data_IF_853502201732
#
_entry.id   IF_853502201732
#
_cell.length_a   1.000
_cell.length_b   1.000
_cell.length_c   1.000
_cell.angle_alpha   90.00
_cell.angle_beta   90.00
_cell.angle_gamma   90.00
#
_symmetry.space_group_name_H-M   'P 1'
#
loop_
_entity.id
_entity.type
_entity.pdbx_description
1 polymer ?
#
# COMPACT_ATOMS: atom_id res chain seq x y z
N UNK A 1 63.08 21.46 -14.18
CA UNK A 1 63.40 20.33 -13.45
C UNK A 1 63.92 19.42 -15.06
N UNK A 2 64.81 18.70 -14.94
CA UNK A 2 65.11 17.67 -15.99
C UNK A 2 64.44 16.30 -15.59
N UNK A 3 63.91 15.55 -16.27
CA UNK A 3 63.57 13.86 -15.58
C UNK A 3 63.88 13.46 -14.83
N UNK A 4 65.60 13.52 -14.88
CA UNK A 4 66.34 12.98 -14.23
C UNK A 4 66.30 13.71 -12.84
N UNK A 5 66.49 14.64 -12.82
CA UNK A 5 66.61 15.69 -11.72
C UNK A 5 65.46 15.67 -10.90
N UNK A 6 64.22 15.17 -11.20
CA UNK A 6 62.72 14.92 -10.82
C UNK A 6 62.73 13.30 -10.57
N UNK A 7 63.64 12.04 -10.92
CA UNK A 7 64.03 10.94 -10.57
C UNK A 7 64.53 11.00 -8.91
N UNK A 8 65.40 11.70 -9.65
CA UNK A 8 66.68 11.99 -7.89
C UNK A 8 66.18 12.72 -7.12
N UNK A 9 64.95 13.58 -7.14
CA UNK A 9 64.63 14.78 -5.85
C UNK A 9 63.42 14.14 -5.51
N UNK A 10 62.56 13.41 -6.14
CA UNK A 10 61.39 13.14 -5.76
C UNK A 10 61.28 11.02 -5.37
N UNK A 11 63.09 10.61 -5.54
CA UNK A 11 63.02 9.27 -5.60
C UNK A 11 61.91 8.12 -6.14
N UNK A 12 61.63 8.93 -7.22
CA UNK A 12 60.88 7.93 -8.19
C UNK A 12 61.35 7.46 -9.64
N UNK A 13 61.14 6.41 -9.48
CA UNK A 13 62.02 6.07 -11.10
C UNK A 13 61.52 6.74 -12.02
N UNK A 14 62.72 7.37 -13.19
CA UNK A 14 62.65 7.75 -14.18
C UNK A 14 61.79 7.53 -15.31
N UNK A 15 61.66 6.20 -15.21
CA UNK A 15 60.72 5.23 -15.93
C UNK A 15 59.24 5.42 -15.74
N UNK A 16 58.86 5.17 -15.02
CA UNK A 16 57.26 6.08 -14.43
C UNK A 16 57.33 7.33 -14.28
N UNK A 17 58.30 8.08 -14.38
CA UNK A 17 58.16 9.84 -14.63
C UNK A 17 57.92 9.77 -16.34
N UNK A 18 58.35 9.17 -16.79
CA UNK A 18 58.38 9.22 -18.73
C UNK A 18 57.15 8.58 -18.86
N UNK A 19 56.60 7.27 -18.09
CA UNK A 19 55.27 7.03 -18.17
C UNK A 19 54.21 7.81 -18.03
N UNK A 20 54.12 8.28 -16.99
CA UNK A 20 53.23 9.14 -16.66
C UNK A 20 53.49 10.27 -17.24
N UNK A 21 54.69 10.97 -17.85
CA UNK A 21 54.48 12.18 -19.16
C UNK A 21 54.20 11.78 -20.41
N UNK A 22 53.82 10.35 -20.93
CA UNK A 22 53.19 9.99 -22.31
C UNK A 22 51.99 9.70 -22.46
N UNK A 23 51.10 9.86 -21.09
CA UNK A 23 49.67 9.98 -20.48
C UNK A 23 48.87 8.84 -21.30
N UNK A 24 49.46 7.86 -21.09
CA UNK A 24 48.87 6.29 -21.23
C UNK A 24 48.42 5.50 -19.65
N UNK A 25 48.25 5.88 -18.47
CA UNK A 25 48.16 4.90 -17.65
C UNK A 25 46.62 4.61 -18.07
N UNK A 26 46.70 3.21 -18.28
CA UNK A 26 44.61 2.74 -17.81
C UNK A 26 44.36 3.23 -16.76
N UNK A 27 43.33 4.04 -17.26
CA UNK A 27 42.12 4.48 -16.07
C UNK A 27 42.37 3.18 -14.83
N UNK A 28 42.46 3.41 -13.66
CA UNK A 28 42.58 2.02 -13.01
C UNK A 28 41.46 1.30 -13.07
N UNK A 29 41.39 0.29 -13.87
CA UNK A 29 39.74 -0.62 -13.93
C UNK A 29 38.75 -0.47 -12.72
N UNK A 30 38.30 0.43 -13.15
CA UNK A 30 36.87 0.30 -11.90
C UNK A 30 36.05 -1.18 -12.11
N UNK A 31 35.95 -1.68 -10.74
CA UNK A 31 35.13 -2.48 -11.06
C UNK A 31 33.69 -2.72 -12.18
N UNK A 32 33.40 -3.56 -13.12
CA UNK A 32 32.37 -3.14 -13.59
C UNK A 32 30.85 -2.81 -12.98
N UNK A 33 30.17 -2.16 -13.70
CA UNK A 33 28.95 -2.17 -13.00
C UNK A 33 27.85 -3.21 -12.64
N UNK A 34 27.32 -3.44 -11.23
CA UNK A 34 26.84 -4.63 -10.90
C UNK A 34 25.32 -5.62 -12.23
N UNK A 35 25.07 -4.44 -12.95
CA UNK A 35 24.08 -4.49 -14.04
C UNK A 35 24.53 -4.20 -15.32
N UNK A 36 23.73 -4.64 -16.37
CA UNK A 36 24.13 -4.66 -17.61
C UNK A 36 23.69 -2.66 -17.62
N UNK A 37 23.88 -1.99 -19.04
CA UNK A 37 23.65 -1.26 -19.18
C UNK A 37 21.98 -1.10 -19.29
N UNK A 38 21.29 -2.23 -20.43
CA UNK A 38 20.09 -2.43 -20.24
C UNK A 38 19.37 -2.63 -19.22
N UNK A 39 19.93 -3.14 -18.44
CA UNK A 39 19.05 -3.23 -17.16
C UNK A 39 18.61 -2.28 -16.10
N UNK A 40 20.33 -1.19 -15.85
CA UNK A 40 20.04 -0.36 -15.56
C UNK A 40 19.19 0.92 -16.17
N UNK A 41 19.48 0.70 -17.79
CA UNK A 41 17.87 1.50 -18.20
C UNK A 41 16.56 1.30 -18.04
N UNK A 42 16.63 0.00 -17.25
CA UNK A 42 14.97 -0.24 -17.23
C UNK A 42 14.76 0.03 -15.91
N UNK A 43 15.64 0.51 -15.33
CA UNK A 43 15.82 0.60 -13.34
C UNK A 43 15.23 1.74 -13.60
N UNK A 44 15.95 2.72 -14.47
CA UNK A 44 15.88 4.58 -14.58
C UNK A 44 14.36 4.45 -15.38
N UNK A 45 14.42 4.07 -16.07
CA UNK A 45 12.68 4.21 -17.03
C UNK A 45 11.14 3.49 -16.40
N UNK A 46 11.66 2.70 -15.10
CA UNK A 46 10.98 2.20 -14.11
C UNK A 46 10.68 3.60 -12.83
N UNK A 47 11.46 4.23 -12.73
CA UNK A 47 11.50 5.43 -11.65
C UNK A 47 10.47 6.87 -12.59
N UNK A 48 11.09 6.99 -14.06
CA UNK A 48 10.34 7.69 -14.66
C UNK A 48 8.84 7.62 -15.03
N UNK A 49 8.52 6.01 -14.72
CA UNK A 49 7.23 5.16 -15.25
C UNK A 49 6.22 5.79 -13.82
N UNK A 50 6.79 5.32 -12.66
CA UNK A 50 6.25 5.33 -11.14
C UNK A 50 6.11 7.34 -10.86
N UNK A 51 7.50 7.83 -11.33
CA UNK A 51 6.89 9.01 -11.29
C UNK A 51 5.89 9.59 -11.90
N UNK A 52 5.61 8.85 -13.61
CA UNK A 52 4.47 9.28 -14.07
C UNK A 52 2.99 9.09 -13.54
N UNK A 53 2.53 7.82 -12.97
CA UNK A 53 1.89 7.35 -11.86
C UNK A 53 1.85 8.05 -10.79
N UNK A 54 2.38 8.66 -10.28
CA UNK A 54 2.35 9.71 -8.69
C UNK A 54 2.99 9.40 -8.04
N UNK A 55 3.61 8.07 -8.29
CA UNK A 55 4.44 7.53 -6.90
C UNK A 55 5.53 7.84 -6.06
N UNK A 56 5.88 7.99 -5.11
CA UNK A 56 6.94 8.49 -4.50
C UNK A 56 7.59 6.93 -4.49
N UNK A 57 8.93 6.96 -5.05
CA UNK A 57 10.17 5.92 -4.53
C UNK A 57 11.15 6.92 -3.53
N UNK A 58 11.52 6.45 -2.70
CA UNK A 58 12.49 6.79 -1.73
C UNK A 58 13.47 5.74 -2.18
N UNK A 59 14.68 6.12 -1.54
CA UNK A 59 16.03 5.42 -2.19
C UNK A 59 15.73 3.77 -1.19
N UNK A 60 15.03 3.83 -0.32
CA UNK A 60 15.22 2.58 0.46
C UNK A 60 13.93 1.90 -0.61
N UNK A 61 13.07 1.80 -0.89
CA UNK A 61 11.96 1.45 -1.99
C UNK A 61 12.63 0.84 -3.06
N UNK A 62 13.33 2.15 -3.85
CA UNK A 62 14.70 1.33 -4.64
C UNK A 62 15.34 0.38 -4.61
N UNK A 63 15.79 0.13 -3.61
CA UNK A 63 16.70 -0.61 -3.72
C UNK A 63 15.75 -1.83 -2.92
N UNK A 64 14.98 -1.90 -2.56
CA UNK A 64 13.99 -3.52 -2.05
C UNK A 64 13.87 -3.61 -4.14
N UNK A 65 13.13 -2.41 -4.53
CA UNK A 65 13.01 -2.82 -6.47
C UNK A 65 13.97 -3.86 -6.82
N UNK A 66 15.27 -3.40 -6.87
CA UNK A 66 16.33 -4.07 -7.26
C UNK A 66 16.44 -5.28 -6.67
N UNK A 67 16.78 -5.71 -5.21
CA UNK A 67 16.87 -6.64 -4.43
C UNK A 67 15.50 -7.71 -5.28
N UNK A 68 14.42 -7.21 -4.97
CA UNK A 68 13.40 -8.40 -5.89
C UNK A 68 13.58 -8.43 -6.94
N UNK A 69 14.47 -7.41 -8.04
CA UNK A 69 14.69 -7.99 -9.73
C UNK A 69 15.76 -8.99 -9.57
N UNK A 70 16.87 -9.21 -8.54
CA UNK A 70 18.11 -10.07 -8.46
C UNK A 70 17.46 -11.35 -7.83
N UNK A 71 16.85 -11.59 -6.82
CA UNK A 71 16.13 -12.54 -6.00
C UNK A 71 15.12 -13.73 -7.29
N UNK A 72 14.65 -12.59 -8.50
CA UNK A 72 13.76 -13.72 -9.49
C UNK A 72 14.93 -13.96 -10.53
N UNK A 73 15.81 -13.36 -11.01
CA UNK A 73 16.66 -13.47 -11.65
C UNK A 73 17.65 -14.74 -10.94
N UNK A 74 17.29 -15.37 -10.01
CA UNK A 74 18.22 -16.21 -8.99
C UNK A 74 19.51 -15.70 -9.12
N UNK A 75 19.88 -14.80 -9.19
CA UNK A 75 21.36 -14.05 -9.48
C UNK A 75 21.12 -13.22 -7.82
N UNK A 76 22.85 -13.95 -7.15
CA UNK A 76 22.91 -13.42 -6.23
C UNK A 76 24.34 -12.50 -6.60
N UNK A 77 24.32 -11.23 -5.66
CA UNK A 77 25.60 -10.26 -5.91
C UNK A 77 26.19 -10.12 -4.55
N UNK A 78 27.79 -10.54 -4.99
CA UNK A 78 28.43 -11.23 -3.38
C UNK A 78 28.59 -10.03 -2.35
N UNK A 79 28.89 -8.84 -3.19
CA UNK A 79 28.80 -7.57 -2.36
C UNK A 79 27.42 -6.73 -1.94
N UNK A 80 26.24 -7.11 -2.14
CA UNK A 80 25.28 -6.79 -1.66
C UNK A 80 24.50 -7.53 -0.60
N UNK A 81 24.80 -7.08 0.87
CA UNK A 81 24.31 -7.64 2.12
C UNK A 81 22.73 -8.18 1.87
N UNK A 82 22.33 -9.85 1.55
CA UNK A 82 21.23 -10.52 1.34
C UNK A 82 20.50 -10.13 0.21
N UNK A 83 21.42 -10.00 -0.92
CA UNK A 83 21.01 -9.31 -2.26
C UNK A 83 20.40 -7.66 -1.90
N UNK A 84 20.46 -6.91 -1.17
CA UNK A 84 20.38 -5.63 -1.14
C UNK A 84 20.87 -4.57 -1.42
N UNK A 85 21.07 -3.84 -2.42
CA UNK A 85 21.96 -2.60 -2.50
C UNK A 85 22.10 -1.93 -1.61
N UNK A 86 23.42 -1.40 -1.50
CA UNK A 86 23.78 -0.52 -0.34
C UNK A 86 23.91 0.87 -1.24
N UNK A 87 23.59 1.83 0.07
CA UNK A 87 23.40 3.58 0.23
C UNK A 87 23.96 4.01 -1.35
N UNK A 88 25.24 3.74 -1.15
CA UNK A 88 26.53 4.11 -2.15
C UNK A 88 25.96 3.52 -3.62
N UNK A 89 25.60 2.41 -4.01
CA UNK A 89 24.99 2.32 -5.10
C UNK A 89 24.07 2.36 -5.73
N UNK A 90 22.67 3.10 -4.70
CA UNK A 90 22.74 3.79 -5.72
C UNK A 90 22.77 5.51 -5.77
N UNK A 91 23.75 6.19 -4.71
CA UNK A 91 24.14 7.69 -5.35
C UNK A 91 24.67 7.42 -6.64
N UNK A 92 25.91 6.33 -6.88
CA UNK A 92 26.76 5.85 -8.09
C UNK A 92 25.59 5.61 -9.22
N UNK A 93 24.59 5.20 -9.15
CA UNK A 93 23.33 4.65 -10.21
C UNK A 93 23.22 6.54 -10.39
N UNK A 94 22.33 7.29 -9.73
CA UNK A 94 21.91 9.15 -9.69
C UNK A 94 23.03 9.59 -10.72
N UNK A 95 24.61 9.35 -10.42
CA UNK A 95 25.33 9.94 -10.67
C UNK A 95 25.68 9.73 -12.55
N UNK A 96 25.44 7.99 -12.47
CA UNK A 96 25.17 7.69 -14.13
C UNK A 96 23.87 8.36 -14.97
N UNK A 97 22.74 8.54 -14.12
CA UNK A 97 21.39 8.70 -14.57
C UNK A 97 20.80 10.20 -13.83
N UNK A 98 22.27 11.22 -14.50
CA UNK A 98 21.56 12.81 -14.29
C UNK A 98 20.31 13.43 -14.35
N UNK A 99 19.07 12.80 -15.47
CA UNK A 99 17.90 13.52 -15.58
C UNK A 99 17.36 13.26 -13.83
N UNK A 100 17.54 11.49 -13.04
CA UNK A 100 16.85 11.34 -12.20
C UNK A 100 17.34 12.51 -10.96
N UNK A 101 16.59 12.76 -9.94
CA UNK A 101 17.03 13.22 -8.64
C UNK A 101 16.45 13.29 -7.29
N UNK A 102 17.29 12.61 -6.26
CA UNK A 102 17.44 12.81 -5.45
C UNK A 102 16.58 14.08 -4.30
N UNK A 103 15.25 14.20 -4.67
CA UNK A 103 14.51 15.53 -3.60
C UNK A 103 14.27 15.76 -2.57
N UNK A 104 14.22 16.44 -0.92
CA UNK A 104 13.52 16.28 -0.28
C UNK A 104 11.96 15.89 -0.39
N UNK A 105 11.05 15.07 -0.21
CA UNK A 105 9.77 15.52 0.22
C UNK A 105 9.47 16.89 0.85
N UNK A 106 8.56 17.67 0.65
CA UNK A 106 8.55 18.94 1.46
C UNK A 106 7.73 17.94 2.73
N UNK A 107 7.81 18.42 3.94
CA UNK A 107 7.41 17.70 5.29
C UNK A 107 5.79 18.21 5.22
N UNK A 108 4.84 18.16 4.90
CA UNK A 108 3.69 18.46 5.55
C UNK A 108 3.28 18.45 7.05
N UNK A 109 3.28 19.44 7.19
CA UNK A 109 3.30 19.32 9.19
C UNK A 109 1.78 18.54 8.87
N UNK A 110 2.45 17.43 9.95
CA UNK A 110 1.20 16.52 10.66
C UNK A 110 0.11 17.08 11.65
N UNK A 111 -0.25 17.99 11.39
CA UNK A 111 -1.87 18.46 11.71
C UNK A 111 -2.82 18.08 11.16
N UNK A 112 -3.92 16.87 11.52
CA UNK A 112 -4.64 16.51 11.07
C UNK A 112 -6.02 17.57 10.83
N UNK A 113 -5.52 18.62 10.17
CA UNK A 113 -6.58 19.76 9.74
C UNK A 113 -6.44 20.54 9.05
N UNK A 114 -6.91 20.28 7.69
CA UNK A 114 -6.98 21.12 6.68
C UNK A 114 -5.79 20.41 5.93
N UNK A 115 -6.61 19.04 5.05
CA UNK A 115 -5.95 19.07 3.69
C UNK A 115 -6.15 19.87 2.94
N UNK A 116 -5.16 20.51 2.15
CA UNK A 116 -5.16 21.59 1.11
C UNK A 116 -6.34 21.68 0.16
N UNK A 117 -7.08 22.61 0.29
CA UNK A 117 -8.14 22.95 -0.91
C UNK A 117 -7.21 22.98 -2.19
N UNK A 118 -5.93 23.23 -2.51
CA UNK A 118 -5.14 23.51 -3.56
C UNK A 118 -4.97 21.86 -3.85
N UNK A 119 -4.78 21.66 -3.06
CA UNK A 119 -4.10 19.97 -3.29
C UNK A 119 -5.40 19.05 -3.63
N UNK A 120 -6.31 18.95 -2.93
CA UNK A 120 -8.06 18.67 -3.61
C UNK A 120 -8.20 19.10 -4.55
N UNK A 121 -8.50 20.02 -5.34
CA UNK A 121 -8.45 20.65 -6.92
C UNK A 121 -7.94 20.13 -7.59
N UNK A 122 -6.50 20.28 -7.32
CA UNK A 122 -6.08 19.73 -8.08
C UNK A 122 -5.92 18.19 -8.59
N UNK A 123 -5.95 17.55 -7.61
CA UNK A 123 -6.56 15.86 -7.44
C UNK A 123 -7.75 15.54 -8.11
N UNK A 124 -8.52 16.43 -8.15
CA UNK A 124 -9.99 16.92 -8.71
C UNK A 124 -9.88 16.51 -10.18
N UNK A 125 -9.27 17.95 -10.70
CA UNK A 125 -9.31 18.44 -11.70
C UNK A 125 -8.33 17.05 -12.62
N UNK A 126 -7.15 16.79 -12.47
CA UNK A 126 -6.06 15.66 -12.65
C UNK A 126 -7.77 14.52 -13.30
N UNK A 127 -7.92 13.61 -12.06
CA UNK A 127 -9.42 12.89 -12.10
C UNK A 127 -10.40 13.00 -13.04
N UNK A 128 -10.94 14.25 -13.53
CA UNK A 128 -11.45 15.33 -14.52
C UNK A 128 -11.25 15.12 -15.64
N UNK A 129 -9.70 15.14 -15.76
CA UNK A 129 -9.26 14.93 -17.31
C UNK A 129 -8.63 13.30 -17.52
N UNK A 130 -7.81 12.39 -16.39
CA UNK A 130 -8.11 10.99 -16.43
C UNK A 130 -9.56 10.14 -17.34
N UNK A 131 -10.17 10.70 -16.62
CA UNK A 131 -11.63 10.04 -16.52
C UNK A 131 -12.50 10.02 -17.36
N UNK A 132 -12.20 11.69 -18.02
CA UNK A 132 -13.10 12.13 -19.07
C UNK A 132 -13.62 10.76 -20.21
N UNK A 133 -12.87 10.12 -21.01
CA UNK A 133 -13.35 9.08 -21.98
C UNK A 133 -12.95 7.70 -21.38
N UNK A 134 -12.80 7.56 -19.84
CA UNK A 134 -12.93 6.12 -19.41
C UNK A 134 -14.41 5.62 -19.25
N UNK A 135 -14.94 4.61 -19.17
CA UNK A 135 -16.09 3.63 -18.72
C UNK A 135 -16.22 3.36 -17.23
N UNK A 136 -17.50 3.87 -16.89
CA UNK A 136 -17.14 3.17 -15.31
C UNK A 136 -16.80 2.12 -14.83
N UNK A 137 -17.13 1.13 -15.62
CA UNK A 137 -16.55 -0.18 -15.41
C UNK A 137 -15.06 -0.71 -15.62
N UNK A 138 -14.13 0.94 -16.03
CA UNK A 138 -12.69 0.31 -16.25
C UNK A 138 -11.78 1.53 -15.05
N UNK A 139 -12.56 1.91 -14.04
CA UNK A 139 -12.38 2.60 -13.45
C UNK A 139 -12.08 2.00 -11.62
N UNK A 140 -11.22 1.57 -11.34
CA UNK A 140 -11.32 1.08 -10.19
C UNK A 140 -10.46 1.27 -8.79
N UNK A 141 -10.69 0.74 -7.85
CA UNK A 141 -10.00 0.76 -6.58
C UNK A 141 -9.92 -0.12 -6.20
N UNK A 142 -8.50 -0.64 -5.57
CA UNK A 142 -8.63 -1.09 -4.56
C UNK A 142 -7.96 -0.88 -3.73
N UNK A 143 -8.16 -1.64 -1.84
CA UNK A 143 -7.68 -1.28 -0.76
C UNK A 143 -7.52 -2.72 -0.18
N UNK A 144 -6.94 -2.65 1.07
CA UNK A 144 -6.50 -3.40 2.05
C UNK A 144 -7.68 -3.49 3.21
N UNK A 145 -8.04 -4.21 4.03
CA UNK A 145 -8.69 -4.40 4.84
C UNK A 145 -8.45 -5.62 5.92
N UNK A 146 -8.09 -5.49 7.64
CA UNK A 146 -8.22 -6.65 8.24
C UNK A 146 -9.57 -7.03 8.90
N UNK A 147 -9.56 -8.44 8.73
CA UNK A 147 -11.19 -9.11 9.15
C UNK A 147 -10.23 -9.40 10.49
N UNK A 148 -11.13 -8.90 11.49
CA UNK A 148 -10.74 -9.44 12.88
C UNK A 148 -11.61 -10.66 13.49
N UNK A 149 -11.04 -11.60 13.84
CA UNK A 149 -11.79 -12.75 14.84
C UNK A 149 -12.83 -12.37 16.04
N UNK A 150 -12.18 -10.86 16.59
CA UNK A 150 -13.12 -9.90 17.42
C UNK A 150 -14.26 -9.44 17.24
N UNK A 151 -15.53 -9.47 17.47
CA UNK A 151 -16.93 -8.90 17.15
C UNK A 151 -16.70 -7.70 17.86
N UNK A 152 -15.37 -7.14 18.79
CA UNK A 152 -15.45 -5.86 19.63
C UNK A 152 -16.98 -5.73 20.51
N UNK A 153 -17.18 -4.23 20.76
CA UNK A 153 -18.29 -3.67 21.67
C UNK A 153 -19.61 -3.91 21.08
N UNK A 154 -20.42 -4.43 21.82
CA UNK A 154 -21.71 -3.95 21.70
C UNK A 154 -22.51 -3.08 22.88
N UNK A 155 -23.73 -2.36 22.56
CA UNK A 155 -24.07 -2.04 23.35
C UNK A 155 -24.83 -2.84 24.31
N UNK A 156 -25.04 -3.18 25.36
CA UNK A 156 -25.90 -3.82 26.65
C UNK A 156 -26.49 -3.12 27.45
N UNK A 157 -27.58 -4.04 27.43
CA UNK A 157 -28.63 -2.81 28.65
C UNK A 157 -28.29 -3.69 30.02
N UNK A 158 -28.05 -2.77 31.25
CA UNK A 158 -27.84 -3.18 32.57
C UNK A 158 -28.59 -2.71 33.53
N UNK A 159 -28.79 -2.60 34.53
CA UNK A 159 -29.13 -1.95 35.66
C UNK A 159 -28.76 -0.87 36.06
N UNK A 160 -29.21 0.66 36.16
CA UNK A 160 -28.62 1.44 36.91
C UNK A 160 -27.43 1.40 37.77
N UNK A 161 -26.61 1.93 37.89
CA UNK A 161 -25.68 1.10 39.12
C UNK A 161 -25.24 0.01 39.06
N UNK A 162 -24.89 -1.20 37.81
CA UNK A 162 -23.69 -2.18 37.59
C UNK A 162 -22.47 -1.63 37.66
N UNK A 163 -21.35 -2.55 38.79
CA UNK A 163 -20.54 -1.84 38.43
C UNK A 163 -19.75 -2.24 37.28
N UNK A 164 -19.84 -3.37 37.11
CA UNK A 164 -19.42 -4.67 35.84
C UNK A 164 -19.92 -4.50 34.70
N UNK A 165 -20.52 -4.09 33.78
CA UNK A 165 -21.06 -5.06 32.82
C UNK A 165 -20.10 -5.44 31.81
N UNK A 166 -19.71 -6.63 31.79
CA UNK A 166 -18.99 -7.94 31.33
C UNK A 166 -19.99 -8.54 30.58
N UNK A 167 -19.16 -8.92 29.05
CA UNK A 167 -19.23 -9.78 28.17
C UNK A 167 -18.33 -10.97 28.26
N UNK A 168 -18.86 -11.98 28.46
CA UNK A 168 -18.23 -13.09 28.65
C UNK A 168 -17.95 -13.39 26.87
N UNK A 169 -16.58 -13.85 26.40
CA UNK A 169 -16.40 -14.19 24.78
C UNK A 169 -15.62 -14.52 24.69
N UNK A 170 -14.96 -15.45 24.16
CA UNK A 170 -13.35 -15.88 23.65
C UNK A 170 -12.85 -15.10 22.52
N UNK A 171 -12.06 -13.96 22.46
CA UNK A 171 -12.03 -13.15 21.63
C UNK A 171 -10.41 -12.83 21.11
N UNK A 172 -9.49 -13.02 19.91
CA UNK A 172 -8.15 -12.68 20.25
C UNK A 172 -8.88 -11.38 19.05
N UNK A 173 -7.14 -10.69 19.12
CA UNK A 173 -7.17 -9.88 17.70
C UNK A 173 -6.59 -10.74 16.57
N UNK A 174 -6.50 -11.66 16.07
CA UNK A 174 -6.03 -12.49 14.98
C UNK A 174 -6.78 -11.63 13.92
N UNK A 175 -5.78 -11.20 12.98
CA UNK A 175 -6.74 -10.75 11.68
C UNK A 175 -6.18 -11.69 10.41
N UNK A 176 -7.15 -11.18 9.66
CA UNK A 176 -6.65 -12.19 8.19
C UNK A 176 -6.78 -10.89 7.35
N UNK A 177 -6.03 -10.46 6.28
CA UNK A 177 -5.79 -9.28 5.60
C UNK A 177 -5.95 -10.07 4.18
N UNK A 178 -7.22 -8.61 4.02
CA UNK A 178 -8.24 -8.93 2.74
C UNK A 178 -8.15 -7.89 1.84
N UNK A 179 -7.35 -7.92 0.59
CA UNK A 179 -7.40 -6.70 -0.49
C UNK A 179 -8.86 -6.79 -1.25
N UNK A 180 -9.28 -6.03 -1.58
CA UNK A 180 -10.41 -5.97 -2.26
C UNK A 180 -10.49 -5.00 -3.04
N UNK A 181 -11.02 -5.46 -4.70
CA UNK A 181 -10.89 -4.56 -5.70
C UNK A 181 -12.17 -4.11 -6.26
N UNK A 182 -12.62 -3.14 -6.71
CA UNK A 182 -14.11 -2.61 -6.66
C UNK A 182 -13.96 -1.65 -7.90
N UNK A 183 -14.92 -1.57 -9.02
CA UNK A 183 -15.30 -0.36 -9.96
C UNK A 183 -16.57 0.58 -9.75
N UNK A 184 -16.50 1.85 -10.20
CA UNK A 184 -17.58 2.75 -10.00
C UNK A 184 -18.88 2.19 -10.64
N UNK A 185 -18.74 1.23 -11.77
CA UNK A 185 -20.01 0.61 -12.11
C UNK A 185 -20.52 0.02 -11.42
N UNK A 186 -19.89 -0.21 -9.83
CA UNK A 186 -20.52 -1.14 -8.67
C UNK A 186 -20.13 -2.75 -8.83
N UNK A 187 -19.58 -2.79 -9.58
CA UNK A 187 -18.73 -4.81 -9.75
C UNK A 187 -17.52 -4.69 -8.81
N UNK A 188 -17.31 -5.74 -8.37
CA UNK A 188 -16.01 -6.12 -7.33
C UNK A 188 -15.23 -7.46 -8.18
N UNK A 189 -13.87 -7.47 -7.80
CA UNK A 189 -13.25 -8.75 -8.05
C UNK A 189 -12.88 -9.23 -7.12
N UNK A 190 -13.33 -10.59 -7.05
CA UNK A 190 -13.30 -11.48 -6.18
C UNK A 190 -11.71 -11.10 -4.95
N UNK A 191 -11.90 -11.21 -3.91
CA UNK A 191 -11.12 -10.67 -2.95
C UNK A 191 -9.73 -11.97 -3.03
N UNK A 192 -8.38 -10.92 -2.86
CA UNK A 192 -7.51 -11.81 -2.09
C UNK A 192 -7.01 -11.66 -0.63
N UNK A 193 -6.81 -13.17 -0.55
CA UNK A 193 -6.41 -13.37 1.11
C UNK A 193 -5.26 -13.56 1.56
N UNK A 194 -4.85 -12.30 2.38
CA UNK A 194 -3.61 -13.05 3.11
C UNK A 194 -3.51 -13.61 4.70
N UNK A 195 -3.15 -14.65 4.71
CA UNK A 195 -2.92 -15.40 6.05
C UNK A 195 -1.62 -15.10 6.85
N UNK A 196 -1.24 -14.62 8.08
CA UNK A 196 -0.45 -14.54 9.02
C UNK A 196 0.24 -16.28 8.81
N UNK A 197 1.08 -16.77 8.67
CA UNK A 197 1.25 -18.16 8.27
C UNK A 197 2.94 -18.43 7.93
N UNK A 198 3.75 -19.08 8.12
CA UNK A 198 4.78 -20.03 6.91
C UNK A 198 4.34 -20.56 5.59
N UNK A 199 3.23 -21.65 5.77
CA UNK A 199 2.64 -22.15 4.84
C UNK A 199 0.90 -22.35 4.91
N UNK A 200 0.85 -22.37 3.67
CA UNK A 200 -0.80 -22.45 2.73
C UNK A 200 -1.32 -23.76 2.93
N UNK A 201 -2.35 -24.37 3.76
CA UNK A 201 -3.21 -25.37 3.43
C UNK A 201 -4.40 -25.44 2.36
N UNK A 202 -4.62 -26.43 1.70
CA UNK A 202 -5.66 -26.18 0.78
C UNK A 202 -7.08 -25.66 1.69
N UNK A 203 -6.99 -26.68 3.29
CA UNK A 203 -8.78 -26.32 3.51
C UNK A 203 -8.70 -24.96 4.08
N UNK A 204 -7.98 -24.06 3.57
CA UNK A 204 -7.90 -22.93 3.93
C UNK A 204 -8.93 -21.84 2.98
N UNK A 205 -9.35 -22.10 1.97
CA UNK A 205 -9.73 -22.01 0.33
C UNK A 205 -10.90 -22.70 0.79
N UNK A 206 -11.45 -24.14 1.23
CA UNK A 206 -12.22 -24.89 1.24
C UNK A 206 -13.80 -24.21 1.41
N UNK A 207 -14.73 -23.93 0.46
CA UNK A 207 -16.11 -23.73 0.87
C UNK A 207 -15.92 -21.71 1.20
N UNK A 208 -14.94 -21.20 0.40
CA UNK A 208 -14.48 -19.52 0.26
C UNK A 208 -15.99 -19.08 -0.50
N UNK A 209 -15.83 -17.82 -0.67
CA UNK A 209 -15.97 -16.97 -2.27
C UNK A 209 -15.41 -17.78 -3.70
N UNK A 210 -16.11 -17.84 -4.36
CA UNK A 210 -15.73 -18.25 -5.41
C UNK A 210 -14.78 -16.99 -5.99
N UNK A 211 -13.53 -18.01 -6.51
CA UNK A 211 -12.52 -16.98 -7.70
C UNK A 211 -11.36 -15.86 -6.58
N UNK A 212 -12.02 -16.55 -5.34
CA UNK A 212 -11.02 -16.16 -4.29
C UNK A 212 -9.61 -16.99 -4.74
N UNK A 213 -8.56 -15.77 -4.46
CA UNK A 213 -7.18 -16.57 -3.88
C UNK A 213 -6.57 -16.61 -2.80
N UNK A 214 -6.15 -17.20 -2.25
CA UNK A 214 -5.70 -17.08 -1.09
C UNK A 214 -3.83 -17.61 -0.70
N UNK A 215 -3.56 -16.71 0.28
CA UNK A 215 -1.70 -16.22 0.39
C UNK A 215 -1.65 -16.12 1.74
N UNK A 216 -0.49 -16.18 1.90
CA UNK A 216 0.43 -16.03 3.44
C UNK A 216 1.33 -15.57 3.39
N UNK A 217 1.93 -14.65 3.97
CA UNK A 217 3.22 -14.42 4.62
C UNK A 217 3.53 -14.47 6.45
N UNK A 218 4.63 -14.29 6.82
CA UNK A 218 5.01 -14.66 7.74
C UNK A 218 4.06 -13.37 8.85
N UNK A 219 4.32 -12.05 8.54
CA UNK A 219 3.77 -11.55 9.28
C UNK A 219 2.00 -10.74 9.07
N UNK A 220 1.49 -11.32 7.89
CA UNK A 220 0.19 -11.10 7.13
C UNK A 220 -0.07 -9.59 7.24
N UNK A 221 1.06 -9.32 6.22
CA UNK A 221 1.03 -7.86 5.75
C UNK A 221 1.31 -8.29 3.87
N UNK A 222 0.99 -7.86 2.59
CA UNK A 222 1.21 -7.62 1.61
C UNK A 222 2.56 -6.83 1.23
N UNK A 223 3.71 -7.70 0.80
CA UNK A 223 4.88 -7.03 0.28
C UNK A 223 5.10 -7.23 -1.18
N UNK A 224 5.98 -6.71 -1.71
CA UNK A 224 6.19 -6.57 -3.19
C UNK A 224 5.94 -8.02 -3.76
N UNK A 225 5.86 -8.64 -3.52
CA UNK A 225 5.67 -9.93 -4.11
C UNK A 225 4.60 -10.66 -4.39
N UNK A 226 3.81 -10.80 -3.03
CA UNK A 226 2.49 -10.84 -3.20
C UNK A 226 2.00 -10.02 -3.88
N UNK A 227 2.01 -8.44 -3.47
CA UNK A 227 1.25 -7.63 -4.53
C UNK A 227 1.00 -7.84 -6.15
N UNK A 228 2.69 -8.25 -6.90
CA UNK A 228 2.51 -8.45 -7.97
C UNK A 228 1.92 -9.79 -8.07
N UNK A 229 2.03 -10.98 -7.39
CA UNK A 229 1.10 -12.03 -7.77
C UNK A 229 0.01 -11.91 -7.94
N UNK A 230 -0.63 -11.09 -7.20
CA UNK A 230 -2.27 -10.40 -6.53
C UNK A 230 -2.64 -9.68 -8.04
N UNK A 231 -1.49 -8.78 -8.66
CA UNK A 231 -2.20 -7.99 -9.70
C UNK A 231 -1.96 -8.99 -11.03
N UNK A 232 -0.67 -9.80 -11.00
CA UNK A 232 -0.66 -10.55 -12.31
C UNK A 232 -2.18 -11.69 -12.19
N UNK A 233 -2.22 -12.33 -11.20
CA UNK A 233 -3.46 -13.51 -11.24
C UNK A 233 -4.62 -13.28 -10.72
N UNK A 234 -4.86 -11.88 -10.43
CA UNK A 234 -6.33 -11.55 -10.07
C UNK A 234 -7.08 -10.56 -10.78
N UNK A 235 -5.37 -9.35 -10.68
CA UNK A 235 -6.53 -7.68 -10.97
C UNK A 235 -6.42 -7.95 -12.49
N UNK A 236 -5.24 -8.08 -13.22
CA UNK A 236 -4.73 -8.00 -14.60
C UNK A 236 -5.92 -9.33 -15.29
N UNK A 237 -5.97 -9.97 -14.49
CA UNK A 237 -6.77 -11.00 -15.52
C UNK A 237 -8.30 -10.57 -15.85
N UNK A 238 -9.14 -9.66 -14.87
CA UNK A 238 -10.09 -9.14 -15.20
C UNK A 238 -9.83 -7.53 -16.21
N UNK A 239 -8.83 -7.22 -16.15
CA UNK A 239 -8.48 -5.86 -16.78
C UNK A 239 -8.03 -6.27 -17.93
N UNK A 240 -7.49 -7.30 -18.53
CA UNK A 240 -7.57 -7.71 -19.56
C UNK A 240 -8.61 -8.03 -21.04
N UNK A 241 -9.68 -8.40 -20.31
CA UNK A 241 -10.87 -8.50 -21.24
C UNK A 241 -11.57 -7.19 -21.69
N UNK A 242 -10.93 -6.01 -20.97
CA UNK A 242 -11.73 -4.92 -21.12
C UNK A 242 -10.52 -4.29 -21.90
N UNK A 243 -11.05 -3.64 -23.72
CA UNK A 243 -10.51 -2.70 -24.21
C UNK A 243 -10.23 -1.54 -24.10
N UNK A 244 -9.21 -0.92 -24.32
CA UNK A 244 -8.72 0.89 -24.30
C UNK A 244 -8.54 1.29 -22.45
N UNK A 245 -8.61 2.42 -22.31
CA UNK A 245 -7.79 2.90 -21.25
C UNK A 245 -8.44 2.56 -19.83
N UNK A 246 -7.62 1.77 -18.67
CA UNK A 246 -8.24 1.74 -17.73
C UNK A 246 -7.50 2.93 -16.12
N UNK A 247 -8.19 2.53 -15.24
CA UNK A 247 -7.86 4.11 -14.35
C UNK A 247 -7.35 2.62 -13.12
N UNK A 248 -6.74 2.32 -12.37
CA UNK A 248 -6.75 1.94 -10.73
C UNK A 248 -5.96 3.03 -10.21
N UNK A 249 -7.06 3.37 -9.27
CA UNK A 249 -6.80 4.00 -7.93
C UNK A 249 -6.20 3.47 -6.86
N UNK A 250 -5.05 4.10 -6.23
CA UNK A 250 -4.94 3.24 -5.08
C UNK A 250 -4.29 4.18 -3.45
N UNK A 251 -3.86 3.88 -2.81
CA UNK A 251 -3.22 4.51 -1.97
C UNK A 251 -1.84 4.99 -2.09
N UNK A 252 -1.08 5.96 -1.54
CA UNK A 252 0.45 6.60 -1.97
C UNK A 252 1.27 5.58 -1.37
N UNK A 253 1.01 4.08 -0.67
CA UNK A 253 2.10 3.10 -0.21
C UNK A 253 2.82 3.01 -1.18
N UNK A 254 4.53 3.62 -1.14
CA UNK A 254 5.18 3.32 -2.42
C UNK A 254 5.53 2.26 -2.58
N UNK A 255 5.63 0.63 -1.43
CA UNK A 255 6.69 -0.41 -1.16
C UNK A 255 5.98 -1.57 -2.47
N UNK A 256 5.58 -0.99 -3.55
CA UNK A 256 4.44 -2.12 -4.30
C UNK A 256 4.20 -2.39 -5.20
N UNK A 257 5.43 -1.50 -6.55
CA UNK A 257 5.51 -1.66 -7.48
C UNK A 257 7.11 -2.34 -8.22
N UNK A 258 6.83 -3.58 -9.13
CA UNK A 258 7.57 -3.70 -9.84
C UNK A 258 7.90 -3.42 -10.92
N UNK A 259 9.05 -3.80 -11.64
CA UNK A 259 9.20 -3.36 -12.91
C UNK A 259 8.08 -4.37 -13.75
N UNK A 260 8.02 -5.72 -13.26
CA UNK A 260 7.31 -6.37 -14.11
C UNK A 260 5.74 -5.75 -13.97
N UNK A 261 5.13 -5.28 -13.11
CA UNK A 261 3.96 -4.78 -12.38
C UNK A 261 3.78 -3.61 -13.59
N UNK A 262 4.52 -2.44 -13.80
CA UNK A 262 4.59 -1.62 -14.36
C UNK A 262 4.77 -1.32 -15.69
N UNK A 263 5.52 -2.65 -16.36
CA UNK A 263 5.09 -3.22 -17.64
C UNK A 263 3.82 -3.50 -18.10
N UNK A 264 3.28 -4.40 -17.24
CA UNK A 264 2.05 -5.16 -17.68
C UNK A 264 1.02 -4.05 -18.14
N UNK A 265 1.13 -3.09 -17.30
CA UNK A 265 0.60 -2.23 -17.24
C UNK A 265 0.31 -0.91 -18.55
N UNK A 266 1.69 -0.88 -18.79
CA UNK A 266 1.80 -0.13 -19.89
C UNK A 266 0.93 -1.02 -21.36
N UNK A 267 1.60 -2.49 -21.25
CA UNK A 267 1.15 -3.33 -22.33
C UNK A 267 0.00 -3.53 -22.21
N UNK A 268 -1.35 -3.07 -21.35
CA UNK A 268 -2.43 -3.40 -21.23
C UNK A 268 -3.37 -2.08 -21.30
N UNK A 269 -2.90 -1.14 -21.03
CA UNK A 269 -3.67 0.17 -21.21
C UNK A 269 -3.89 0.93 -19.64
N UNK A 270 -3.24 0.46 -19.20
CA UNK A 270 -3.68 0.64 -17.00
C UNK A 270 -2.72 2.10 -16.52
N UNK A 271 -3.29 2.75 -16.26
CA UNK A 271 -3.40 3.95 -15.79
C UNK A 271 -3.03 3.69 -13.95
N UNK A 272 -2.14 3.20 -13.19
CA UNK A 272 -2.39 3.72 -11.75
C UNK A 272 -2.79 5.21 -11.09
N UNK A 273 -3.52 5.86 -10.46
CA UNK A 273 -3.31 7.22 -9.82
C UNK A 273 -3.53 6.85 -7.98
N UNK A 274 -2.39 7.55 -7.62
CA UNK A 274 -2.42 7.72 -6.09
C UNK A 274 -3.37 8.79 -5.89
N UNK A 275 -3.61 8.30 -4.97
CA UNK A 275 -4.88 9.41 -3.64
C UNK A 275 -3.83 10.35 -3.32
N UNK A 276 -4.17 11.45 -3.01
CA UNK A 276 -3.40 12.26 -2.19
C UNK A 276 -2.90 12.53 -0.59
N UNK A 277 -1.81 12.70 -0.27
CA UNK A 277 -0.73 12.07 0.81
C UNK A 277 -2.32 12.53 2.32
N UNK A 278 -2.11 11.70 3.16
CA UNK A 278 -2.81 11.80 4.39
C UNK A 278 -4.73 12.23 3.71
N UNK A 279 -4.94 11.69 3.17
CA UNK A 279 -6.07 12.26 2.06
C UNK A 279 -6.97 10.76 2.01
N UNK A 280 -6.94 9.85 2.51
CA UNK A 280 -7.53 8.47 2.62
C UNK A 280 -8.96 8.20 3.21
N UNK A 281 -9.01 8.88 4.47
CA UNK A 281 -10.51 9.15 4.89
C UNK A 281 -11.48 9.83 4.40
N UNK A 282 -11.28 10.69 3.13
CA UNK A 282 -11.99 11.81 2.26
C UNK A 282 -11.81 11.01 0.83
N UNK A 283 -10.69 10.46 0.21
CA UNK A 283 -10.82 10.07 -0.87
C UNK A 283 -10.70 9.10 -1.36
N UNK A 284 -10.10 7.77 -0.41
CA UNK A 284 -10.00 6.31 -0.77
C UNK A 284 -11.74 5.94 -1.18
N UNK A 285 -12.40 5.09 -1.96
CA UNK A 285 -13.61 4.98 -2.27
C UNK A 285 -14.08 3.57 -1.27
N UNK A 286 -13.22 3.01 -1.44
CA UNK A 286 -13.76 1.62 -0.47
C UNK A 286 -13.47 2.52 1.18
N UNK A 287 -12.48 2.62 1.95
CA UNK A 287 -12.86 3.49 2.79
C UNK A 287 -13.97 4.07 3.32
N UNK A 288 -14.55 5.09 2.58
CA UNK A 288 -15.45 5.77 2.80
C UNK A 288 -17.00 5.68 2.11
N UNK A 289 -17.26 4.23 1.91
CA UNK A 289 -18.85 3.79 1.71
C UNK A 289 -18.69 1.97 2.05
N UNK A 290 -17.98 1.56 1.68
CA UNK A 290 -17.68 -0.14 1.16
C UNK A 290 -17.03 -0.82 2.64
N UNK A 291 -16.00 -0.39 3.06
CA UNK A 291 -15.27 -1.20 4.60
C UNK A 291 -16.33 -1.18 6.19
N UNK A 292 -16.96 -0.15 6.20
CA UNK A 292 -17.74 0.30 7.24
C UNK A 292 -18.78 -0.49 7.17
N UNK A 293 -19.80 -0.76 6.40
CA UNK A 293 -21.02 -2.10 6.33
C UNK A 293 -20.42 -3.67 6.48
N UNK A 294 -19.32 -3.91 5.80
CA UNK A 294 -18.72 -4.76 6.00
C UNK A 294 -17.66 -5.57 6.79
N UNK A 295 -16.97 -4.31 7.54
CA UNK A 295 -16.95 -5.15 9.30
C UNK A 295 -18.26 -5.12 10.35
N UNK A 296 -19.06 -4.48 9.54
CA UNK A 296 -20.40 -4.54 10.14
C UNK A 296 -20.94 -5.70 10.56
N UNK A 297 -21.45 -5.78 8.60
CA UNK A 297 -21.72 -7.47 9.08
C UNK A 297 -20.99 -8.74 9.46
N UNK A 298 -19.51 -8.40 9.31
CA UNK A 298 -18.43 -9.47 9.78
C UNK A 298 -18.49 -9.62 11.65
N UNK A 299 -18.54 -8.32 11.59
CA UNK A 299 -18.59 -8.00 13.28
C UNK A 299 -20.10 -8.98 13.62
N UNK A 300 -21.23 -9.30 13.07
CA UNK A 300 -22.06 -9.64 13.07
C UNK A 300 -22.31 -10.90 13.17
N UNK A 301 -21.45 -11.37 12.10
CA UNK A 301 -21.06 -13.37 11.99
C UNK A 301 -20.14 -13.55 12.68
N UNK A 302 -19.04 -12.92 13.38
CA UNK A 302 -18.27 -13.24 14.33
C UNK A 302 -18.71 -13.63 15.50
N UNK A 303 -20.18 -12.72 16.18
CA UNK A 303 -20.60 -12.47 17.12
C UNK A 303 -21.46 -14.44 17.33
N UNK A 304 -22.26 -14.23 15.88
CA UNK A 304 -22.83 -15.08 15.72
C UNK A 304 -22.30 -16.91 16.08
N UNK A 305 -20.68 -17.00 15.55
CA UNK A 305 -19.92 -17.92 15.50
C UNK A 305 -19.45 -18.48 16.51
N UNK A 306 -18.80 -17.06 17.24
CA UNK A 306 -17.88 -17.03 18.55
C UNK A 306 -19.04 -17.58 19.68
N UNK A 307 -20.85 -17.75 19.22
CA UNK A 307 -21.61 -17.94 20.13
C UNK A 307 -22.38 -19.55 20.07
N UNK A 308 -21.96 -19.91 18.63
CA UNK A 308 -21.93 -21.53 18.44
C UNK A 308 -21.21 -22.48 19.69
N UNK A 309 -20.97 -23.86 19.02
CA UNK A 309 -20.89 -24.62 19.95
C UNK A 309 -19.37 -24.91 19.69
N UNK A 310 -19.18 -24.98 18.33
CA UNK A 310 -17.87 -24.54 17.67
C UNK A 310 -17.25 -23.55 18.38
N UNK A 311 -17.25 -22.57 17.97
CA UNK A 311 -16.65 -21.08 18.06
C UNK A 311 -16.91 -20.53 19.81
N UNK A 312 -17.53 -20.98 20.58
CA UNK A 312 -17.51 -20.90 21.94
C UNK A 312 -16.18 -21.81 22.70
N UNK A 313 -15.80 -23.02 22.16
CA UNK A 313 -14.51 -23.84 22.67
C UNK A 313 -13.32 -23.70 21.86
N UNK A 314 -12.92 -22.51 21.07
CA UNK A 314 -12.20 -21.86 20.33
C UNK A 314 -11.64 -20.61 20.91
N UNK A 315 -10.66 -20.15 21.19
CA UNK A 315 -9.93 -18.54 21.20
C UNK A 315 -9.91 -17.50 20.12
N UNK A 316 -9.25 -18.17 18.95
CA UNK A 316 -9.35 -17.92 17.79
C UNK A 316 -10.04 -18.35 16.43
N UNK A 317 -10.80 -16.93 15.30
CA UNK A 317 -11.11 -18.18 14.37
C UNK A 317 -10.32 -18.90 13.86
N UNK A 318 -10.65 -20.50 13.37
CA UNK A 318 -9.82 -21.78 12.82
C UNK A 318 -9.13 -20.79 10.90
N UNK A 319 -8.68 -20.93 10.51
CA UNK A 319 -8.27 -20.60 9.25
C UNK A 319 -8.56 -21.33 8.28
N UNK A 320 -9.02 -22.41 9.03
CA UNK A 320 -10.09 -23.14 7.92
C UNK A 320 -11.22 -22.77 7.91
N UNK A 321 -11.94 -22.25 8.68
CA UNK A 321 -13.00 -21.49 9.21
C UNK A 321 -13.63 -20.15 8.24
N UNK A 322 -12.24 -19.57 8.40
CA UNK A 322 -12.30 -18.26 7.56
C UNK A 322 -13.05 -18.03 6.30
N UNK A 323 -12.45 -19.06 5.11
CA UNK A 323 -13.27 -18.89 4.31
C UNK A 323 -14.99 -18.93 4.35
N UNK A 324 -15.63 -19.72 4.84
CA UNK A 324 -16.76 -19.65 5.34
C UNK A 324 -17.58 -18.54 5.31
N UNK A 325 -17.04 -18.04 6.40
CA UNK A 325 -17.40 -16.95 7.21
C UNK A 325 -17.24 -15.57 6.35
N UNK A 326 -16.23 -15.63 5.44
CA UNK A 326 -16.17 -14.43 4.54
C UNK A 326 -16.92 -14.70 3.13
N UNK A 327 -17.72 -15.69 2.81
CA UNK A 327 -18.70 -16.08 1.72
C UNK A 327 -20.06 -15.74 2.91
N UNK A 328 -20.45 -16.25 3.52
CA UNK A 328 -21.38 -15.20 4.00
C UNK A 328 -21.36 -13.68 4.36
N UNK A 329 -20.59 -12.78 4.99
CA UNK A 329 -20.28 -11.69 4.80
C UNK A 329 -20.85 -11.12 3.39
N UNK A 330 -19.86 -11.89 2.53
CA UNK A 330 -19.93 -10.75 0.97
C UNK A 330 -21.22 -11.49 0.25
N UNK A 331 -22.14 -12.63 0.91
CA UNK A 331 -23.64 -12.69 0.43
C UNK A 331 -24.40 -11.63 0.81
N UNK A 332 -23.96 -11.66 2.15
CA UNK A 332 -25.09 -10.85 3.01
C UNK A 332 -24.85 -8.92 2.38
N UNK A 333 -23.69 -8.45 2.27
CA UNK A 333 -23.32 -7.42 1.69
C UNK A 333 -23.71 -7.18 0.11
N UNK A 334 -23.71 -8.39 -0.75
CA UNK A 334 -24.40 -8.18 -2.13
C UNK A 334 -25.57 -7.36 -2.43
N UNK A 335 -26.43 -7.71 -1.88
CA UNK A 335 -27.69 -6.30 -2.23
C UNK A 335 -27.16 -4.74 -2.26
N UNK A 336 -26.00 -4.23 -1.23
CA UNK A 336 -25.48 -3.00 -1.47
C UNK A 336 -24.58 -2.53 -2.00
N UNK A 337 -23.84 -3.41 -2.59
CA UNK A 337 -22.70 -3.77 -3.00
C UNK A 337 -22.09 -2.78 -4.35
N UNK A 338 -22.98 -2.30 -5.26
CA UNK A 338 -22.78 -1.60 -6.28
C UNK A 338 -23.42 -0.39 -5.81
N UNK A 339 -24.80 -0.48 -5.05
CA UNK A 339 -24.79 1.16 -4.24
C UNK A 339 -23.33 1.68 -3.50
N UNK A 340 -22.82 0.96 -2.74
CA UNK A 340 -21.43 1.53 -1.71
C UNK A 340 -20.57 1.55 -2.51
N UNK A 341 -19.84 1.16 -3.69
CA UNK A 341 -19.49 1.37 -4.54
C UNK A 341 -19.19 2.40 -5.21
N UNK A 342 -20.20 3.11 -5.98
CA UNK A 342 -20.82 4.26 -6.64
C UNK A 342 -20.69 5.28 -5.64
N UNK A 343 -21.77 5.20 -4.23
CA UNK A 343 -21.46 6.32 -3.54
C UNK A 343 -19.53 6.44 -3.35
N UNK A 344 -18.94 5.41 -2.38
CA UNK A 344 -17.65 5.57 -2.57
C UNK A 344 -16.95 6.49 -3.51
N UNK A 345 -16.91 6.39 -4.68
CA UNK A 345 -15.94 6.91 -6.28
C UNK A 345 -16.86 7.94 -6.21
N UNK A 346 -17.96 8.69 -6.02
CA UNK A 346 -18.60 9.58 -6.02
C UNK A 346 -18.50 10.75 -4.79
N UNK A 347 -18.09 10.02 -3.72
CA UNK A 347 -17.58 10.96 -2.08
C UNK A 347 -16.04 11.53 -2.15
N UNK A 348 -15.61 10.35 -3.08
CA UNK A 348 -14.21 10.66 -2.90
C UNK A 348 -13.60 11.65 -4.28
N UNK A 349 -14.87 12.15 -5.09
CA UNK A 349 -14.39 13.12 -6.26
C UNK A 349 -13.83 12.31 -7.15
N UNK A 350 -14.14 11.13 -7.38
CA UNK A 350 -13.62 10.73 -8.35
C UNK A 350 -14.61 10.55 -9.85
N UNK A 351 -15.59 10.13 -9.32
CA UNK A 351 -16.27 9.83 -10.75
C UNK A 351 -18.03 10.23 -10.49
N UNK A 352 -18.71 11.24 -10.61
CA UNK A 352 -18.23 12.16 -11.24
C UNK A 352 -16.93 13.05 -10.58
N UNK A 353 -15.79 13.69 -11.37
CA UNK A 353 -15.43 14.58 -10.65
C UNK A 353 -15.74 15.68 -9.83
N UNK A 354 -15.38 15.25 -9.09
CA UNK A 354 -16.12 16.41 -7.99
C UNK A 354 -15.32 17.18 -6.53
N UNK A 355 -15.23 18.49 -6.32
CA UNK A 355 -14.22 18.60 -5.12
C UNK A 355 -15.81 18.78 -3.91
N UNK A 356 -16.59 19.37 -4.31
CA UNK A 356 -17.47 19.77 -3.03
C UNK A 356 -17.87 18.49 -2.48
N UNK A 357 -18.03 17.21 -3.31
CA UNK A 357 -18.39 16.28 -2.55
C UNK A 357 -16.99 15.62 -1.45
N UNK A 358 -15.98 15.95 -1.63
CA UNK A 358 -14.53 15.78 -1.05
C UNK A 358 -14.91 16.95 0.49
N UNK A 359 -14.83 18.11 0.17
CA UNK A 359 -15.24 19.47 1.09
C UNK A 359 -16.18 19.29 2.09
N UNK A 360 -16.92 18.98 1.56
CA UNK A 360 -18.02 18.45 2.51
C UNK A 360 -17.92 17.59 3.64
N UNK A 361 -17.87 16.17 3.10
CA UNK A 361 -17.08 15.31 4.23
C UNK A 361 -16.42 16.33 4.99
N UNK A 362 -14.95 16.85 4.89
CA UNK A 362 -14.13 17.52 5.31
C UNK A 362 -14.63 18.58 6.85
N UNK A 363 -15.73 19.10 5.73
CA UNK A 363 -16.59 20.21 6.58
C UNK A 363 -17.31 19.69 8.12
N UNK A 364 -18.17 18.30 7.62
CA UNK A 364 -19.07 17.56 8.50
C UNK A 364 -17.87 17.30 9.34
N UNK A 365 -16.99 16.39 9.50
CA UNK A 365 -16.15 15.85 10.67
C UNK A 365 -15.33 16.55 11.28
N UNK A 366 -14.87 17.87 10.45
CA UNK A 366 -14.89 19.50 11.24
C UNK A 366 -15.80 19.81 12.83
N UNK A 367 -17.07 19.16 12.40
CA UNK A 367 -18.41 19.39 13.79
C UNK A 367 -18.07 18.67 14.32
N UNK A 368 -18.20 17.14 13.65
CA UNK A 368 -18.16 16.57 14.46
C UNK A 368 -17.20 15.73 16.10
N UNK A 369 -15.81 16.62 15.89
CA UNK A 369 -14.61 16.56 16.50
C UNK A 369 -15.06 17.67 17.60
N UNK A 370 -16.25 17.49 18.45
CA UNK A 370 -15.89 18.90 19.67
C UNK A 370 -14.87 17.80 20.34
N UNK A 371 -14.07 19.54 21.06
CA UNK A 371 -12.86 19.25 21.70
C UNK A 371 -13.36 18.57 23.07
N UNK A 372 -13.05 17.31 23.32
CA UNK A 372 -13.20 16.15 24.22
C UNK A 372 -11.60 16.94 25.52
N UNK A 373 -12.24 18.42 26.14
CA UNK A 373 -11.71 18.59 27.43
C UNK A 373 -12.77 17.70 28.49
N UNK A 374 -12.54 17.10 28.86
CA UNK A 374 -12.77 15.83 29.98
C UNK A 374 -12.09 17.25 30.77
N UNK A 375 -12.81 17.75 31.64
CA UNK A 375 -12.37 18.93 33.07
C UNK A 375 -12.31 17.54 33.89
N UNK A 376 -11.03 17.09 34.08
CA UNK A 376 -10.92 16.41 35.25
C UNK A 376 -11.51 17.48 36.41
N UNK A 377 -12.47 16.86 37.02
CA UNK A 377 -12.76 16.97 38.42
C UNK A 377 -11.99 16.20 39.71
N UNK A 378 -10.92 17.01 39.32
CA UNK A 378 -9.66 16.90 40.78
C UNK A 378 -10.20 17.33 41.83
N UNK A 379 -10.61 16.89 42.81
CA UNK A 379 -11.32 16.63 43.97
C UNK A 379 -9.85 17.86 45.31
N UNK A 380 -10.42 18.69 45.64
CA UNK A 380 -9.79 18.96 47.16
C UNK A 380 -10.53 18.79 48.28
N UNK A 381 -9.79 18.42 49.38
CA UNK A 381 -10.71 17.72 50.49
C UNK A 381 -10.76 18.70 51.75
N UNK A 382 -11.57 18.24 52.43
CA UNK A 382 -11.88 18.21 53.82
C UNK A 382 -12.57 20.08 54.18
N UNK A 383 -13.65 19.60 54.72
CA UNK A 383 -13.81 20.67 56.33
C UNK A 383 -15.02 20.17 57.10
N UNK A 384 -14.72 19.15 57.86
CA UNK A 384 -15.40 18.94 59.13
C UNK A 384 -15.85 20.21 60.28
N UNK A 385 -17.10 20.64 60.04
CA UNK A 385 -17.69 21.18 61.10
C UNK A 385 -19.30 20.63 61.23
N UNK A 386 -19.67 19.89 62.23
CA UNK A 386 -19.61 20.16 63.62
C UNK A 386 -20.22 18.68 64.28
#
# INVERSE_FOLDING_TARGET
MSQKQAADHYNISRSTIKRRLKNDLPIKPRRPTVFTSDEEMAFASLLDKVCDFGFPVDELDFRYIVKCYLEKQGRSVEFFHNNHPGRDWVKLFMKRHPHLSIRFENNIKRARAAIDETVITQYVDNMSDLTKDVPPDRIYNYDETCMSDDPGRCKIIFRRGCEYPERVINSTKSTVTVMLCGNEAGSSIPPYIIHKAEHLWTTWAENGPMGTRYNRSKHGWIDLAIFEEWFTTHHLTVLKQQSGKKIVVRDNLSSHLSLNVVKLCEENDIKFVCLPPNSSHLTQPLDIAYFRPLKAKWRDIMTKWKQSEAGKRVASLPKDQFPMQLRTVLDEIQPSLSKNLKAGFKKAGIYPANKDEILSIAKTRQISEPRSSWRCFLGSPQQKKT
#
